data_IF_465562592483
#
_entry.id   IF_465562592483
#
_cell.length_a   1.000
_cell.length_b   1.000
_cell.length_c   1.000
_cell.angle_alpha   90.00
_cell.angle_beta   90.00
_cell.angle_gamma   90.00
#
_symmetry.space_group_name_H-M   'P 1'
#
loop_
_entity.id
_entity.type
_entity.pdbx_description
1 polymer ?
#
# COMPACT_ATOMS: atom_id res chain seq x y z
N UNK A 1 31.23 -4.44 22.58
CA UNK A 1 30.51 -4.27 22.89
C UNK A 1 30.08 -2.53 23.10
N UNK A 2 30.70 -1.70 23.68
CA UNK A 2 30.97 -0.39 23.98
C UNK A 2 30.78 -0.04 22.44
N UNK A 3 31.98 -0.04 21.87
CA UNK A 3 32.62 0.45 20.35
C UNK A 3 31.48 -0.02 19.29
N UNK A 4 30.90 -1.33 19.58
CA UNK A 4 29.80 -1.90 18.79
C UNK A 4 28.94 -0.86 18.34
N UNK A 5 28.45 -0.38 19.88
CA UNK A 5 27.15 0.20 19.76
C UNK A 5 27.21 1.64 19.60
N UNK A 6 28.22 2.05 19.57
CA UNK A 6 28.52 3.49 19.00
C UNK A 6 28.64 3.26 17.51
N UNK A 7 29.06 2.27 16.68
CA UNK A 7 28.94 2.28 15.19
C UNK A 7 27.52 1.78 14.97
N UNK A 8 27.01 1.24 16.02
CA UNK A 8 25.46 1.29 15.51
C UNK A 8 24.66 2.48 15.72
N UNK A 9 24.85 3.15 16.68
CA UNK A 9 24.65 4.64 16.70
C UNK A 9 24.57 5.57 15.66
N UNK A 10 25.85 5.75 15.26
CA UNK A 10 26.23 6.52 13.77
C UNK A 10 25.40 6.15 12.81
N UNK A 11 25.12 4.63 12.76
CA UNK A 11 24.57 4.16 11.67
C UNK A 11 23.53 4.56 11.75
N UNK A 12 22.47 4.54 12.84
CA UNK A 12 20.95 4.73 13.23
C UNK A 12 20.65 6.45 12.92
N UNK A 13 21.63 7.38 13.54
CA UNK A 13 21.40 8.85 13.19
C UNK A 13 21.72 9.19 11.77
N UNK A 14 22.23 8.58 10.86
CA UNK A 14 22.78 8.70 9.44
C UNK A 14 21.61 8.36 8.96
N UNK A 15 20.96 6.83 8.91
CA UNK A 15 19.80 6.54 8.56
C UNK A 15 18.60 7.24 9.04
N UNK A 16 18.18 7.52 10.48
CA UNK A 16 17.06 8.53 10.83
C UNK A 16 17.78 9.78 10.07
N UNK A 17 18.53 10.47 9.84
CA UNK A 17 19.02 12.07 9.48
C UNK A 17 18.16 12.19 7.77
N UNK A 18 18.52 11.29 7.30
CA UNK A 18 18.15 10.36 5.38
C UNK A 18 16.61 10.53 5.68
N UNK A 19 16.10 9.65 6.29
CA UNK A 19 14.43 9.43 6.44
C UNK A 19 14.20 9.36 7.79
N UNK A 20 13.61 10.97 8.40
CA UNK A 20 12.94 11.02 9.84
C UNK A 20 12.05 10.25 9.88
N UNK A 21 10.96 9.94 9.56
CA UNK A 21 9.86 8.61 9.20
C UNK A 21 10.03 7.26 9.27
N UNK A 22 11.13 7.02 9.74
CA UNK A 22 11.68 5.39 9.56
C UNK A 22 11.59 5.40 11.27
N UNK A 23 10.84 4.62 12.30
CA UNK A 23 10.81 3.80 13.11
C UNK A 23 11.85 2.62 13.88
N UNK A 24 12.31 2.67 14.27
CA UNK A 24 13.68 1.31 14.83
C UNK A 24 13.39 0.07 14.19
N UNK A 25 12.19 -0.44 13.72
CA UNK A 25 11.83 -1.47 12.91
C UNK A 25 12.22 -1.04 11.45
N UNK A 26 12.21 -0.36 11.00
CA UNK A 26 12.77 0.41 9.98
C UNK A 26 14.22 0.29 9.03
N UNK A 27 14.38 1.24 10.17
CA UNK A 27 16.31 1.14 10.62
C UNK A 27 16.88 0.13 10.85
N UNK A 28 16.17 -0.74 11.50
CA UNK A 28 16.89 -2.53 11.26
C UNK A 28 16.90 -2.75 10.66
N UNK A 29 16.04 -2.68 9.36
CA UNK A 29 15.82 -3.70 8.12
C UNK A 29 16.50 -2.97 7.52
N UNK A 30 17.27 -1.62 7.39
CA UNK A 30 18.20 -0.72 6.55
C UNK A 30 19.38 -1.38 7.02
N UNK A 31 20.00 -1.30 8.39
CA UNK A 31 20.95 -1.94 9.01
C UNK A 31 21.53 -3.16 8.33
N UNK A 32 20.38 -4.19 8.58
CA UNK A 32 20.78 -5.38 7.89
C UNK A 32 20.93 -5.46 6.17
N UNK A 33 19.92 -4.42 5.24
CA UNK A 33 19.97 -4.92 3.86
C UNK A 33 21.48 -3.79 3.57
N UNK A 34 21.69 -2.69 3.63
CA UNK A 34 22.43 -1.69 3.71
C UNK A 34 23.84 -1.86 3.90
N UNK A 35 24.15 -2.41 5.34
CA UNK A 35 25.55 -2.32 6.21
C UNK A 35 25.46 -3.75 6.62
N UNK A 36 24.90 -5.14 6.50
CA UNK A 36 25.21 -6.34 6.75
C UNK A 36 24.92 -6.60 8.32
N UNK A 37 24.09 -5.88 8.77
CA UNK A 37 24.02 -5.57 10.78
C UNK A 37 22.81 -6.84 10.47
N UNK A 38 23.07 -8.11 11.19
CA UNK A 38 21.90 -8.38 11.62
C UNK A 38 22.10 -8.31 12.81
N UNK A 39 20.60 -7.34 13.40
CA UNK A 39 21.03 -6.77 14.88
C UNK A 39 19.70 -7.08 15.12
N UNK A 40 19.35 -7.41 16.44
CA UNK A 40 17.67 -7.73 17.26
C UNK A 40 16.84 -6.18 17.29
N UNK A 41 15.93 -6.44 17.44
CA UNK A 41 14.73 -5.00 17.16
C UNK A 41 15.06 -4.23 18.69
N UNK A 42 15.47 -5.03 19.48
CA UNK A 42 15.37 -4.30 21.00
C UNK A 42 16.69 -3.81 21.38
N UNK A 43 17.96 -4.20 20.89
CA UNK A 43 19.39 -3.81 20.67
C UNK A 43 18.65 -2.22 19.93
N UNK A 44 18.26 -2.52 18.44
CA UNK A 44 17.99 -0.90 17.81
C UNK A 44 17.43 -0.12 18.32
N UNK A 45 15.92 -0.73 19.64
CA UNK A 45 15.46 0.44 19.86
C UNK A 45 16.04 1.21 21.18
N UNK A 46 16.83 -0.07 21.68
CA UNK A 46 17.50 0.90 23.49
C UNK A 46 18.49 1.92 22.62
N UNK A 47 19.18 1.67 21.59
CA UNK A 47 19.87 2.94 20.68
C UNK A 47 19.13 3.81 20.38
N UNK A 48 18.42 3.77 19.52
CA UNK A 48 17.33 4.70 19.21
C UNK A 48 16.56 5.65 20.46
N UNK A 49 16.52 5.17 21.60
CA UNK A 49 16.09 6.08 22.86
C UNK A 49 17.35 6.82 23.47
N UNK A 50 18.41 6.24 23.64
CA UNK A 50 19.37 6.76 24.25
C UNK A 50 19.82 7.89 23.04
N UNK A 51 19.63 7.84 22.06
CA UNK A 51 20.10 9.27 20.78
C UNK A 51 18.77 9.93 21.11
N UNK A 52 17.72 9.91 21.56
CA UNK A 52 16.18 10.45 21.10
C UNK A 52 15.91 10.67 20.06
N UNK A 53 15.95 9.34 19.07
CA UNK A 53 15.55 9.26 17.65
C UNK A 53 14.17 8.79 17.97
N UNK A 54 13.71 9.34 17.42
CA UNK A 54 11.78 8.56 17.57
C UNK A 54 11.56 9.29 15.87
N UNK A 55 10.67 8.01 15.07
CA UNK A 55 9.85 8.47 14.19
C UNK A 55 8.89 9.29 13.92
N UNK A 56 9.06 10.09 13.04
CA UNK A 56 7.98 11.88 12.93
C UNK A 56 6.84 11.15 12.64
N UNK A 57 6.53 9.65 11.97
CA UNK A 57 5.13 9.83 11.52
C UNK A 57 4.23 9.67 13.30
N UNK A 58 2.95 10.33 12.97
CA UNK A 58 2.42 10.62 14.01
C UNK A 58 1.02 9.43 13.66
N UNK A 59 0.51 8.76 14.78
CA UNK A 59 -0.50 7.38 14.50
C UNK A 59 -1.91 8.26 14.83
N UNK A 60 -2.93 8.15 14.56
CA UNK A 60 -4.23 8.55 14.43
C UNK A 60 -5.05 7.24 14.12
N UNK A 61 -5.99 6.59 15.01
CA UNK A 61 -7.27 5.71 14.14
C UNK A 61 -8.11 6.30 13.85
N UNK A 62 -8.40 5.73 12.88
CA UNK A 62 -9.60 6.34 12.18
C UNK A 62 -10.82 5.17 12.20
N UNK A 63 -11.97 5.52 12.01
CA UNK A 63 -12.92 4.32 12.39
C UNK A 63 -13.44 4.24 10.87
N UNK A 64 -14.24 3.36 10.55
CA UNK A 64 -14.27 2.79 8.71
C UNK A 64 -15.88 2.79 8.54
N UNK A 65 -16.06 2.91 7.42
CA UNK A 65 -16.78 2.88 6.30
C UNK A 65 -18.41 3.36 6.26
N UNK A 66 -18.50 3.96 5.01
CA UNK A 66 -19.79 3.97 4.41
C UNK A 66 -20.20 2.66 3.62
N UNK A 67 -22.23 2.66 3.70
CA UNK A 67 -22.21 1.37 3.22
C UNK A 67 -22.51 1.96 2.20
N UNK A 68 -22.58 1.18 0.62
CA UNK A 68 -23.05 1.49 -0.28
C UNK A 68 -24.71 1.02 -0.39
N UNK A 69 -25.73 1.64 -1.08
CA UNK A 69 -27.18 1.61 -1.20
C UNK A 69 -27.82 0.54 -1.80
N UNK A 70 -27.34 0.34 -3.18
CA UNK A 70 -28.01 -0.78 -3.85
C UNK A 70 -26.80 -1.51 -4.81
N UNK A 71 -26.14 -2.52 -4.11
CA UNK A 71 -25.60 -3.26 -5.13
C UNK A 71 -26.65 -4.19 -6.24
N UNK A 72 -26.04 -3.99 -7.54
CA UNK A 72 -26.63 -4.54 -8.31
C UNK A 72 -26.07 -5.76 -9.18
N UNK A 73 -24.53 -6.15 -8.33
CA UNK A 73 -24.23 -7.45 -8.45
C UNK A 73 -23.07 -7.58 -7.29
N UNK A 74 -23.23 -8.96 -6.59
CA UNK A 74 -22.71 -9.00 -5.56
C UNK A 74 -21.72 -10.51 -5.51
N UNK A 75 -20.66 -10.77 -5.32
CA UNK A 75 -19.88 -11.92 -5.66
C UNK A 75 -19.60 -12.53 -4.04
N UNK A 76 -19.31 -13.74 -4.06
CA UNK A 76 -19.08 -14.31 -2.86
C UNK A 76 -17.57 -14.08 -2.49
N UNK A 77 -17.40 -14.35 -1.07
CA UNK A 77 -15.86 -14.25 -0.44
C UNK A 77 -14.98 -15.62 -0.98
N UNK A 78 -15.03 -15.36 -2.05
CA UNK A 78 -13.79 -16.43 -2.83
C UNK A 78 -12.58 -16.59 -1.39
N UNK A 79 -11.94 -15.37 -1.34
CA UNK A 79 -10.56 -14.54 -0.76
C UNK A 79 -10.80 -15.46 0.70
N UNK A 80 -11.45 -15.49 1.58
CA UNK A 80 -11.64 -16.12 2.34
C UNK A 80 -10.57 -15.45 3.41
N UNK A 81 -10.46 -14.50 3.42
CA UNK A 81 -8.90 -14.13 4.39
C UNK A 81 -7.41 -14.71 4.22
N UNK A 82 -7.54 -15.98 2.65
CA UNK A 82 -6.39 -15.88 2.54
C UNK A 82 -5.37 -15.02 1.71
N UNK A 83 -4.83 -14.87 2.36
CA UNK A 83 -3.89 -13.52 1.92
C UNK A 83 -2.51 -13.90 1.44
N UNK A 84 -2.63 -15.37 1.46
CA UNK A 84 -1.19 -15.59 0.84
C UNK A 84 -1.80 -16.20 -1.10
N UNK A 85 -0.42 -15.89 -1.62
CA UNK A 85 0.06 -16.20 -3.16
C UNK A 85 1.03 -16.72 -3.49
N UNK A 86 1.42 -17.83 -4.24
CA UNK A 86 2.12 -18.34 -4.78
C UNK A 86 2.81 -18.02 -6.19
N UNK A 87 2.33 -17.10 -6.63
CA UNK A 87 2.88 -16.42 -7.67
C UNK A 87 2.45 -15.18 -7.87
N UNK A 88 2.95 -14.58 -8.70
CA UNK A 88 2.22 -12.88 -8.95
C UNK A 88 1.23 -12.91 -9.92
N UNK A 89 0.51 -12.51 -9.98
CA UNK A 89 -0.81 -12.27 -10.35
C UNK A 89 -1.57 -13.21 -10.27
N UNK A 90 -1.27 -14.21 -9.15
CA UNK A 90 -2.15 -15.06 -8.25
C UNK A 90 -3.64 -14.40 -7.97
N UNK A 91 -3.32 -13.59 -6.94
CA UNK A 91 -4.70 -12.80 -6.18
C UNK A 91 -4.59 -11.42 -6.82
N UNK A 92 -5.50 -10.24 -6.59
CA UNK A 92 -5.10 -9.24 -6.69
C UNK A 92 -6.21 -8.70 -6.08
N UNK A 93 -5.88 -7.31 -4.84
CA UNK A 93 -6.95 -6.51 -4.06
C UNK A 93 -7.06 -4.81 -4.39
N UNK A 94 -8.34 -4.56 -4.77
CA UNK A 94 -8.40 -3.28 -4.93
C UNK A 94 -9.69 -2.63 -4.08
N UNK A 95 -9.21 -1.43 -3.98
CA UNK A 95 -9.80 -0.23 -2.92
C UNK A 95 -9.68 0.99 -3.80
N UNK A 96 -10.80 1.74 -2.91
CA UNK A 96 -10.25 3.53 -3.13
C UNK A 96 -10.34 4.25 -2.13
N UNK A 97 -9.64 4.78 -2.32
CA UNK A 97 -9.02 6.12 -0.55
C UNK A 97 -9.28 7.61 -1.23
N UNK A 98 -9.67 8.19 -0.20
CA UNK A 98 -9.99 9.71 -0.16
C UNK A 98 -8.90 10.71 0.41
N UNK A 99 -8.24 11.67 -0.25
CA UNK A 99 -7.49 12.46 -0.03
C UNK A 99 -7.96 13.89 0.09
N UNK A 100 -7.84 14.83 1.13
CA UNK A 100 -7.59 15.95 1.03
C UNK A 100 -6.73 16.92 0.63
N UNK A 101 -7.21 18.13 0.16
CA UNK A 101 -5.84 19.08 0.03
C UNK A 101 -7.02 20.39 0.28
N UNK A 102 -5.89 21.78 0.58
CA UNK A 102 -6.62 22.93 1.28
C UNK A 102 -6.50 24.14 -0.04
N UNK A 103 -7.35 24.82 -0.18
CA UNK A 103 -7.43 26.24 -0.84
C UNK A 103 -8.25 26.94 0.30
N UNK A 104 -6.79 28.20 0.72
CA UNK A 104 -7.17 28.82 1.65
C UNK A 104 -8.12 27.81 2.88
N UNK A 105 -9.13 28.57 3.15
CA UNK A 105 -10.04 27.58 4.09
C UNK A 105 -11.14 26.90 3.14
N UNK A 106 -11.17 26.36 1.95
CA UNK A 106 -11.84 25.65 1.15
C UNK A 106 -11.32 24.03 1.23
N UNK A 107 -11.66 23.01 1.50
CA UNK A 107 -11.45 21.58 1.78
C UNK A 107 -11.79 20.86 0.04
N UNK A 108 -10.65 20.82 -0.01
CA UNK A 108 -11.13 19.91 -1.67
C UNK A 108 -10.88 18.34 -1.34
N UNK A 109 -11.06 17.82 -2.51
CA UNK A 109 -10.89 16.21 -2.40
C UNK A 109 -10.48 15.48 -3.55
N UNK A 110 -9.44 14.61 -3.86
CA UNK A 110 -9.23 13.50 -4.71
C UNK A 110 -9.36 12.22 -4.06
N UNK A 111 -9.60 11.69 -5.00
CA UNK A 111 -9.45 9.80 -4.85
C UNK A 111 -8.51 9.08 -5.58
N UNK A 112 -7.95 8.24 -4.77
CA UNK A 112 -6.91 7.34 -5.17
C UNK A 112 -7.66 5.75 -5.28
N UNK A 113 -7.87 5.10 -6.50
CA UNK A 113 -7.78 4.03 -6.68
C UNK A 113 -6.66 2.88 -6.91
N UNK A 114 -6.29 1.80 -6.42
CA UNK A 114 -4.96 1.31 -6.56
C UNK A 114 -5.69 -0.28 -6.93
N UNK A 115 -4.76 -1.05 -7.36
CA UNK A 115 -4.67 -2.63 -7.05
C UNK A 115 -3.43 -3.17 -6.65
N UNK A 116 -3.20 -3.94 -5.87
CA UNK A 116 -1.91 -4.60 -4.88
C UNK A 116 -2.37 -5.67 -5.31
N UNK A 117 -1.19 -6.76 -5.48
CA UNK A 117 -0.92 -7.70 -5.85
C UNK A 117 -0.31 -8.46 -4.26
N UNK A 118 -1.13 -9.86 -3.75
CA UNK A 118 -1.10 -10.01 -2.94
C UNK A 118 0.85 -11.25 -2.72
N UNK A 119 1.31 -11.68 -3.68
CA UNK A 119 2.32 -11.79 -3.75
C UNK A 119 3.48 -11.39 -3.30
N UNK A 120 3.64 -10.25 -4.05
CA UNK A 120 5.08 -9.40 -3.79
C UNK A 120 4.89 -8.12 -3.03
N UNK A 121 3.18 -7.72 -2.83
CA UNK A 121 2.98 -6.41 -2.34
C UNK A 121 2.75 -5.38 -3.35
N UNK A 122 3.20 -5.48 -4.64
CA UNK A 122 3.12 -4.06 -4.84
C UNK A 122 2.15 -3.30 -5.58
N UNK A 123 1.78 -2.56 -6.07
CA UNK A 123 0.45 -1.54 -6.82
C UNK A 123 1.30 -1.60 -7.91
N UNK A 124 0.00 -2.89 -9.03
CA UNK A 124 0.02 -2.91 -9.99
C UNK A 124 -0.21 -1.76 -10.90
N UNK A 125 -1.95 -1.39 -10.41
CA UNK A 125 -1.89 0.31 -11.01
C UNK A 125 -2.33 0.58 -10.21
N UNK A 126 -2.66 1.78 -10.64
CA UNK A 126 -3.57 2.82 -10.17
C UNK A 126 -3.55 4.50 -10.77
N UNK A 127 -4.91 4.97 -10.03
CA UNK A 127 -5.39 6.31 -11.61
C UNK A 127 -5.58 6.96 -9.70
N UNK A 128 -5.71 8.52 -10.46
CA UNK A 128 -6.07 9.68 -9.23
C UNK A 128 -7.24 10.61 -10.17
N UNK A 129 -8.09 10.65 -9.21
CA UNK A 129 -9.03 11.46 -10.03
C UNK A 129 -9.92 12.12 -8.66
N UNK A 130 -10.71 13.70 -9.22
CA UNK A 130 -11.19 14.15 -8.52
C UNK A 130 -12.98 13.91 -8.35
N UNK A 131 -13.10 12.47 -8.50
CA UNK A 131 -14.47 12.33 -8.46
C UNK A 131 -14.17 10.78 -7.97
N UNK A 132 -15.26 10.28 -7.30
CA UNK A 132 -15.09 8.48 -6.91
C UNK A 132 -16.34 8.28 -7.28
N UNK A 133 -15.47 7.65 -8.76
CA UNK A 133 -17.08 6.82 -10.05
C UNK A 133 -16.48 5.72 -10.35
N UNK A 134 -17.40 5.68 -11.53
CA UNK A 134 -17.00 3.99 -12.08
C UNK A 134 -15.72 4.27 -12.45
N UNK A 135 -15.66 5.68 -13.49
CA UNK A 135 -14.31 5.75 -14.54
C UNK A 135 -13.12 5.38 -13.30
N UNK A 136 -13.39 6.03 -12.52
CA UNK A 136 -11.66 6.11 -11.39
C UNK A 136 -11.79 4.54 -11.02
N UNK A 137 -12.69 3.40 -11.15
CA UNK A 137 -12.10 2.27 -10.77
C UNK A 137 -11.75 1.11 -11.94
N UNK A 138 -12.57 1.67 -13.56
CA UNK A 138 -12.43 1.32 -14.85
C UNK A 138 -11.12 1.29 -15.10
N UNK A 139 -10.56 2.80 -14.67
CA UNK A 139 -9.32 2.83 -15.54
C UNK A 139 -8.35 2.61 -15.03
N UNK A 140 -8.47 2.40 -13.60
CA UNK A 140 -7.51 1.08 -12.84
C UNK A 140 -7.16 0.10 -13.19
N UNK A 141 -8.49 -0.60 -13.83
CA UNK A 141 -8.31 -1.98 -13.76
C UNK A 141 -8.44 -2.03 -15.29
N UNK A 142 -8.44 -1.43 -16.06
CA UNK A 142 -7.72 -1.48 -17.74
C UNK A 142 -5.93 -1.28 -17.44
N UNK A 143 -5.94 -0.26 -16.92
CA UNK A 143 -4.32 -0.03 -16.76
C UNK A 143 -3.37 -1.58 -16.19
N UNK A 144 -4.40 -2.12 -15.24
CA UNK A 144 -3.47 -3.33 -14.70
C UNK A 144 -3.21 -4.45 -15.71
N UNK A 145 -4.93 -4.59 -16.52
CA UNK A 145 -4.68 -5.55 -17.66
C UNK A 145 -3.77 -5.40 -18.53
N UNK A 146 -3.79 -3.72 -19.32
CA UNK A 146 -2.65 -3.42 -19.90
C UNK A 146 -1.35 -4.15 -19.68
N UNK A 147 -0.61 -3.36 -18.74
CA UNK A 147 0.42 -3.82 -17.95
C UNK A 147 0.82 -5.34 -17.63
N UNK A 148 -0.27 -6.55 -17.71
CA UNK A 148 -0.24 -7.77 -17.34
C UNK A 148 -1.32 -8.53 -18.18
N UNK A 149 -1.06 -8.69 -19.52
CA UNK A 149 -2.16 -8.77 -20.05
C UNK A 149 -2.35 -10.78 -19.92
N UNK A 150 -1.86 -11.08 -19.80
CA UNK A 150 -1.59 -12.93 -19.47
C UNK A 150 -2.27 -13.16 -17.90
N UNK A 151 -2.67 -12.26 -16.98
CA UNK A 151 -2.70 -11.92 -15.46
C UNK A 151 -4.52 -12.56 -15.62
N UNK A 152 -4.68 -13.56 -14.86
CA UNK A 152 -5.71 -13.64 -14.80
C UNK A 152 -6.58 -14.30 -12.98
N UNK A 153 -5.87 -12.90 -11.90
CA UNK A 153 -6.38 -12.90 -10.74
C UNK A 153 -7.58 -13.47 -10.30
N UNK A 154 -7.91 -14.03 -9.20
CA UNK A 154 -8.85 -13.81 -8.24
C UNK A 154 -8.96 -12.68 -7.47
N UNK A 155 -9.95 -11.85 -8.55
CA UNK A 155 -10.01 -10.41 -8.20
C UNK A 155 -10.57 -9.96 -7.07
N UNK A 156 -10.51 -9.46 -6.13
CA UNK A 156 -11.03 -8.99 -4.75
C UNK A 156 -11.51 -7.77 -4.19
N UNK A 157 -12.68 -7.02 -4.08
CA UNK A 157 -13.11 -6.01 -3.46
C UNK A 157 -13.63 -5.73 -2.63
N UNK A 158 -13.86 -4.68 -1.95
CA UNK A 158 -15.05 -4.28 -1.13
C UNK A 158 -16.02 -4.17 -1.76
N UNK A 159 -17.57 -4.16 -0.98
CA UNK A 159 -18.75 -4.01 -1.90
C UNK A 159 -19.25 -2.40 -2.06
N UNK A 160 -17.90 -1.53 -2.74
CA UNK A 160 -18.37 -0.08 -3.22
C UNK A 160 -19.37 -0.15 -4.43
N UNK A 161 -19.70 0.54 -4.55
CA UNK A 161 -20.97 0.87 -6.01
C UNK A 161 -20.27 0.51 -6.85
N UNK A 162 -19.10 0.89 -7.34
CA UNK A 162 -18.32 0.97 -8.59
C UNK A 162 -18.12 -0.46 -8.85
N UNK A 163 -17.65 -1.42 -7.94
CA UNK A 163 -17.11 -2.99 -7.94
C UNK A 163 -18.60 -3.67 -8.13
N UNK A 164 -19.38 -3.70 -7.75
CA UNK A 164 -21.16 -4.05 -7.87
C UNK A 164 -21.62 -3.23 -8.96
N UNK A 165 -21.16 -2.86 -9.71
CA UNK A 165 -22.01 -2.73 -11.07
C UNK A 165 -21.60 -3.85 -12.07
N UNK A 166 -22.78 -3.48 -13.24
CA UNK A 166 -23.03 -4.42 -14.11
C UNK A 166 -21.61 -4.39 -14.87
N UNK A 167 -21.26 -3.20 -15.07
CA UNK A 167 -20.22 -2.81 -16.16
C UNK A 167 -18.86 -3.21 -15.59
N UNK A 168 -18.33 -3.31 -13.83
CA UNK A 168 -17.24 -3.86 -14.33
C UNK A 168 -16.94 -5.24 -14.00
N UNK A 169 -18.39 -6.18 -13.71
CA UNK A 169 -18.08 -7.38 -13.86
C UNK A 169 -18.40 -7.87 -14.86
N UNK A 170 -19.13 -7.14 -15.88
CA UNK A 170 -18.29 -7.82 -17.35
C UNK A 170 -17.12 -7.27 -17.93
N UNK A 171 -16.15 -6.62 -17.27
CA UNK A 171 -15.10 -6.27 -17.40
C UNK A 171 -14.09 -7.14 -16.92
N UNK A 172 -14.43 -7.75 -16.18
CA UNK A 172 -13.75 -8.67 -15.24
C UNK A 172 -13.69 -10.19 -16.06
N UNK A 173 -14.99 -10.25 -16.27
CA UNK A 173 -15.50 -11.50 -16.95
C UNK A 173 -14.74 -11.50 -18.46
N UNK A 174 -14.75 -10.34 -19.42
CA UNK A 174 -14.05 -10.27 -20.59
C UNK A 174 -12.06 -10.49 -20.27
N UNK A 175 -11.71 -10.50 -19.41
CA UNK A 175 -10.46 -10.12 -19.17
C UNK A 175 -10.24 -11.68 -18.24
N UNK A 176 -11.53 -12.85 -17.79
CA UNK A 176 -11.18 -13.77 -17.77
C UNK A 176 -11.11 -14.19 -16.44
N UNK A 177 -11.29 -13.03 -15.49
CA UNK A 177 -11.05 -12.73 -13.61
C UNK A 177 -11.97 -13.05 -13.09
N UNK A 178 -11.83 -14.19 -12.05
CA UNK A 178 -12.81 -14.39 -10.87
C UNK A 178 -13.01 -13.09 -10.21
N UNK A 179 -14.06 -12.78 -9.85
CA UNK A 179 -14.74 -11.83 -8.45
C UNK A 179 -14.82 -12.50 -7.88
N UNK A 180 -14.03 -11.44 -6.37
CA UNK A 180 -14.29 -11.93 -5.26
C UNK A 180 -14.58 -10.50 -4.62
N UNK A 181 -15.39 -10.59 -3.63
CA UNK A 181 -16.12 -9.61 -2.81
C UNK A 181 -15.91 -9.80 -1.06
N UNK A 182 -15.52 -8.81 0.14
CA UNK A 182 -15.45 -9.05 1.20
C UNK A 182 -16.93 -9.25 1.54
N UNK A 183 -17.29 -9.28 3.14
CA UNK A 183 -18.15 -9.44 3.69
C UNK A 183 -19.03 -8.02 4.00
N UNK A 184 -20.06 -7.80 4.30
CA UNK A 184 -20.55 -6.62 4.33
C UNK A 184 -20.06 -6.15 5.96
N UNK A 185 -19.85 -4.96 6.30
CA UNK A 185 -18.97 -4.69 7.48
C UNK A 185 -17.80 -5.74 7.91
N UNK A 186 -17.49 -6.24 7.12
CA UNK A 186 -16.22 -6.88 7.82
C UNK A 186 -14.72 -6.27 6.17
N UNK A 187 -14.73 -5.02 7.16
CA UNK A 187 -12.97 -4.37 6.32
C UNK A 187 -11.85 -5.45 6.55
N UNK A 188 -11.57 -5.91 7.58
CA UNK A 188 -10.66 -6.93 7.89
C UNK A 188 -10.50 -7.85 6.23
N UNK A 189 -12.00 -8.31 5.93
CA UNK A 189 -11.14 -9.04 4.57
C UNK A 189 -10.74 -8.38 3.17
N UNK A 190 -10.37 -7.06 3.26
CA UNK A 190 -9.83 -6.19 2.56
C UNK A 190 -8.34 -5.86 3.13
N UNK A 191 -8.08 -6.86 4.42
CA UNK A 191 -6.45 -6.20 5.01
C UNK A 191 -5.66 -5.77 4.54
N UNK A 192 -4.64 -6.37 3.51
CA UNK A 192 -3.16 -5.88 2.90
C UNK A 192 -3.87 -4.83 2.36
N UNK A 193 -4.89 -4.16 1.53
CA UNK A 193 -4.96 -2.93 0.50
C UNK A 193 -5.44 -1.94 1.88
N UNK A 194 -6.28 -2.10 2.89
CA UNK A 194 -6.28 -1.31 3.89
C UNK A 194 -5.16 -1.07 4.95
N UNK A 195 -3.89 -1.62 5.12
CA UNK A 195 -2.68 -1.92 5.54
C UNK A 195 -1.86 -0.83 4.78
N UNK A 196 -1.91 -1.22 3.16
CA UNK A 196 -1.62 -0.20 1.94
C UNK A 196 -1.67 1.35 2.79
N UNK A 197 -3.29 1.60 2.54
CA UNK A 197 -3.84 2.64 2.99
C UNK A 197 -3.12 3.63 3.99
N UNK A 198 -2.88 2.74 5.27
CA UNK A 198 -2.30 2.90 6.14
C UNK A 198 -0.85 3.43 6.24
N UNK A 199 -0.38 2.94 5.61
CA UNK A 199 1.29 3.04 5.38
C UNK A 199 0.97 4.16 4.29
N UNK A 200 0.99 4.68 3.97
CA UNK A 200 0.93 5.40 2.41
C UNK A 200 0.44 6.98 3.49
N UNK A 201 -0.59 6.92 4.38
CA UNK A 201 -1.71 7.86 4.58
C UNK A 201 -0.21 8.56 5.71
N UNK A 202 0.04 7.49 6.63
CA UNK A 202 0.98 7.62 7.95
C UNK A 202 2.48 8.48 7.43
N UNK A 203 2.95 7.76 6.11
CA UNK A 203 4.31 7.76 5.63
C UNK A 203 4.35 9.24 4.80
N UNK A 204 3.38 9.56 4.20
CA UNK A 204 3.35 10.53 2.49
C UNK A 204 2.25 11.71 3.18
N UNK A 205 1.20 11.59 3.97
CA UNK A 205 -0.32 12.26 3.81
C UNK A 205 -0.29 12.79 4.80
N UNK A 206 -0.47 12.31 6.61
CA UNK A 206 -0.51 13.05 7.91
C UNK A 206 0.61 13.88 8.54
N UNK A 207 0.63 14.92 8.91
CA UNK A 207 1.37 15.78 8.95
C UNK A 207 2.05 17.15 8.29
N UNK A 208 1.47 16.60 7.25
CA UNK A 208 1.12 17.51 5.86
C UNK A 208 0.32 18.02 5.74
N UNK A 209 0.27 19.56 5.43
CA UNK A 209 -1.11 20.24 5.12
C UNK A 209 -0.98 20.67 3.35
N UNK A 210 -1.51 19.79 2.21
CA UNK A 210 -1.31 20.17 0.63
C UNK A 210 -1.98 21.06 0.38
N UNK A 211 -1.83 22.21 0.03
CA UNK A 211 -2.41 23.60 -0.79
C UNK A 211 -2.91 23.52 -2.27
N UNK A 212 -2.24 22.79 -2.43
CA UNK A 212 -3.34 22.66 -4.07
C UNK A 212 -2.68 20.82 -4.45
N UNK A 213 -3.50 20.84 -5.51
CA UNK A 213 -3.76 19.31 -5.92
C UNK A 213 -2.68 18.80 -6.40
N UNK A 214 -1.94 19.66 -7.49
CA UNK A 214 -0.69 19.06 -8.33
C UNK A 214 0.39 18.53 -6.97
N UNK A 215 0.71 18.70 -6.09
CA UNK A 215 1.43 19.01 -4.80
C UNK A 215 0.86 17.55 -4.14
N UNK A 216 -0.15 17.17 -4.52
CA UNK A 216 -0.79 16.10 -3.12
C UNK A 216 -0.54 14.69 -4.74
N UNK A 217 -1.10 14.83 -5.82
CA UNK A 217 -0.99 13.92 -6.48
C UNK A 217 0.65 13.47 -7.20
N UNK A 218 1.20 14.81 -7.30
CA UNK A 218 3.00 14.34 -6.92
C UNK A 218 3.34 13.54 -6.07
N UNK A 219 3.21 14.16 -4.76
CA UNK A 219 3.50 13.15 -3.89
C UNK A 219 3.22 12.39 -3.29
N UNK A 220 1.71 11.44 -3.72
CA UNK A 220 0.84 10.14 -3.96
C UNK A 220 1.66 9.31 -5.11
N UNK A 221 1.98 9.35 -6.13
CA UNK A 221 2.44 9.07 -7.37
C UNK A 221 4.29 8.80 -6.73
N UNK A 222 5.07 9.79 -6.50
CA UNK A 222 6.39 9.59 -6.04
C UNK A 222 6.71 8.39 -4.65
N UNK A 223 5.65 8.69 -3.81
CA UNK A 223 5.18 7.63 -2.52
C UNK A 223 4.93 5.70 -3.26
N UNK A 224 3.94 6.21 -4.70
CA UNK A 224 3.76 4.79 -4.72
C UNK A 224 5.18 4.10 -5.71
N UNK A 225 6.17 4.94 -6.63
CA UNK A 225 7.13 4.45 -6.78
C UNK A 225 8.34 4.25 -5.77
N UNK A 226 8.44 4.65 -4.71
CA UNK A 226 9.00 4.73 -3.67
C UNK A 226 8.42 3.37 -3.00
N UNK A 227 7.29 2.60 -2.81
CA UNK A 227 6.76 1.75 -2.10
C UNK A 227 7.03 0.53 -2.89
N UNK A 228 7.13 1.00 -4.31
CA UNK A 228 7.14 -0.75 -5.09
C UNK A 228 8.96 -0.75 -5.45
N UNK A 229 9.77 0.26 -5.48
CA UNK A 229 10.74 -0.43 -5.77
C UNK A 229 12.08 0.41 -4.86
N UNK A 230 11.60 1.02 -3.88
CA UNK A 230 13.07 1.12 -2.46
C UNK A 230 12.65 0.86 -1.41
N UNK A 231 11.10 0.89 -0.66
CA UNK A 231 10.85 0.74 0.16
C UNK A 231 10.74 -0.91 1.51
N UNK A 232 11.38 -1.16 1.91
CA UNK A 232 11.72 -2.59 2.27
C UNK A 232 10.55 -3.32 3.08
N UNK A 233 10.23 -4.49 2.70
CA UNK A 233 9.11 -5.36 3.91
C UNK A 233 9.42 -6.48 4.47
N UNK A 234 9.36 -6.54 5.51
CA UNK A 234 9.96 -7.77 6.08
C UNK A 234 8.81 -8.89 6.45
N UNK A 235 7.95 -8.56 5.50
CA UNK A 235 6.77 -9.86 5.30
C UNK A 235 7.06 -10.36 4.13
N UNK A 236 8.07 -9.98 3.17
CA UNK A 236 8.66 -10.31 1.67
C UNK A 236 10.30 -10.44 2.13
N UNK A 237 10.56 -10.79 3.02
CA UNK A 237 12.78 -11.13 3.49
C UNK A 237 12.97 -9.80 3.56
N UNK A 238 12.94 -8.84 4.12
CA UNK A 238 13.88 -7.71 4.36
C UNK A 238 14.00 -7.05 2.79
N UNK A 239 12.94 -7.06 1.65
CA UNK A 239 13.38 -6.73 0.00
C UNK A 239 11.87 -5.72 -0.37
N UNK A 240 12.18 -5.26 -1.34
CA UNK A 240 11.21 -4.30 -2.13
C UNK A 240 9.98 -5.01 -2.80
N UNK A 241 8.76 -4.66 -3.19
CA UNK A 241 7.88 -5.37 -3.95
C UNK A 241 8.52 -5.64 -5.12
N UNK A 242 9.27 -4.71 -6.17
CA UNK A 242 9.52 -5.39 -7.12
C UNK A 242 11.06 -5.69 -6.99
N UNK A 243 12.09 -6.05 -5.85
CA UNK A 243 12.59 -7.11 -5.73
C UNK A 243 12.21 -8.19 -5.97
N UNK A 244 11.06 -8.48 -4.59
CA UNK A 244 10.02 -9.77 -4.79
C UNK A 244 9.76 -10.45 -6.18
N UNK A 245 8.77 -9.40 -6.69
CA UNK A 245 8.34 -9.74 -7.81
C UNK A 245 9.46 -10.54 -8.96
N UNK A 246 10.99 -9.94 -9.08
CA UNK A 246 11.64 -9.95 -9.98
C UNK A 246 12.03 -11.18 -9.68
N UNK A 247 12.19 -11.98 -8.69
CA UNK A 247 12.95 -12.91 -7.84
C UNK A 247 11.65 -13.86 -8.81
N UNK A 248 11.13 -13.69 -8.63
CA UNK A 248 9.83 -14.86 -9.13
C UNK A 248 10.41 -15.46 -10.43
N UNK A 249 10.62 -14.37 -11.38
CA UNK A 249 10.79 -14.79 -13.01
C UNK A 249 12.20 -15.89 -13.36
N UNK A 250 13.29 -14.71 -12.27
CA UNK A 250 14.42 -15.44 -12.03
C UNK A 250 14.66 -16.75 -11.82
N UNK A 251 13.75 -17.18 -10.99
CA UNK A 251 13.88 -18.67 -10.17
C UNK A 251 12.80 -19.57 -11.28
N UNK A 252 11.87 -19.37 -12.10
CA UNK A 252 10.94 -19.99 -12.96
C UNK A 252 11.99 -20.24 -14.29
#
# INVERSE_FOLDING_TARGET
MEQENRLIAEKVEEIHRAYPDKGYRRIRDDMERYYGMHLNDKRVLRICREENIKSTIKYRSHGCTRRASTPQFIAENLLGRDFTATAPNDKWLTDVTEFKYYRGNEVHKIYLSAILDLYDRRIVSFVIRDRNDNSLVFDTFEKAVASNPEAHPLFHSDRGYQYTSRGFHAKLKAAGMIQSMSRVGKCIDNGPMEGFWGILKRERYYGHRFTDRETLVKAIEEYIEYYNTKRLQRNLGVVTPMEKHASYWLAA
#
